data_IF_514201783470
#
_entry.id   IF_514201783470
#
_cell.length_a   1.000
_cell.length_b   1.000
_cell.length_c   1.000
_cell.angle_alpha   90.00
_cell.angle_beta   90.00
_cell.angle_gamma   90.00
#
_symmetry.space_group_name_H-M   'P 1'
#
loop_
_entity.id
_entity.type
_entity.pdbx_description
1 polymer ?
#
# COMPACT_ATOMS: atom_id res chain seq x y z
N UNK A 1 -26.58 56.44 8.63
CA UNK A 1 -27.10 56.15 10.04
C UNK A 1 -26.58 57.73 11.09
N UNK A 2 -25.63 57.54 11.28
CA UNK A 2 -24.45 58.85 12.39
C UNK A 2 -25.01 60.09 11.45
N UNK A 3 -24.86 60.11 10.31
CA UNK A 3 -24.94 61.68 9.49
C UNK A 3 -26.39 62.00 10.17
N UNK A 4 -27.55 60.73 9.57
CA UNK A 4 -28.84 61.97 9.78
C UNK A 4 -28.76 62.05 11.41
N UNK A 5 -28.35 61.47 12.18
CA UNK A 5 -28.48 61.63 13.65
C UNK A 5 -27.68 63.12 14.42
N UNK A 6 -26.98 63.37 13.41
CA UNK A 6 -25.96 64.68 14.14
C UNK A 6 -26.82 65.13 13.20
N UNK A 7 -27.63 65.73 11.93
CA UNK A 7 -28.09 66.61 11.58
C UNK A 7 -29.41 66.88 12.53
N UNK A 8 -30.39 65.54 12.75
CA UNK A 8 -31.09 65.39 13.30
C UNK A 8 -31.09 66.63 15.10
N UNK A 9 -29.52 65.97 15.67
CA UNK A 9 -29.32 66.87 16.78
C UNK A 9 -28.83 68.37 16.70
N UNK A 10 -28.70 68.84 15.15
CA UNK A 10 -28.67 70.06 15.28
C UNK A 10 -29.65 71.01 15.11
N UNK A 11 -30.70 70.31 14.81
CA UNK A 11 -31.84 71.32 14.70
C UNK A 11 -33.00 70.89 16.13
N UNK A 12 -32.57 70.30 17.38
CA UNK A 12 -32.71 70.41 18.61
C UNK A 12 -33.14 71.76 18.91
N UNK A 13 -32.11 72.37 18.82
CA UNK A 13 -32.09 73.93 19.41
C UNK A 13 -33.33 75.06 18.72
N UNK A 14 -33.68 74.43 17.44
CA UNK A 14 -34.74 74.92 16.74
C UNK A 14 -35.73 74.61 17.27
N UNK A 15 -36.26 73.38 17.66
CA UNK A 15 -37.36 73.13 18.09
C UNK A 15 -37.93 73.69 19.45
N UNK A 16 -36.78 73.69 20.38
CA UNK A 16 -36.72 74.33 21.73
C UNK A 16 -37.03 75.89 21.85
N UNK A 17 -36.40 76.92 21.12
CA UNK A 17 -36.59 77.85 20.58
C UNK A 17 -38.08 78.10 20.17
N UNK A 18 -38.97 77.04 19.10
CA UNK A 18 -39.69 77.05 19.03
C UNK A 18 -41.23 76.84 20.01
N UNK A 19 -40.50 75.94 20.80
CA UNK A 19 -41.73 75.92 22.10
C UNK A 19 -41.59 77.11 23.16
N UNK A 20 -40.25 77.77 23.33
CA UNK A 20 -40.01 79.00 24.04
C UNK A 20 -40.65 80.18 23.30
N UNK A 21 -40.92 80.54 22.33
CA UNK A 21 -41.59 81.60 21.81
C UNK A 21 -43.12 81.45 22.14
N UNK A 22 -43.45 79.95 21.37
CA UNK A 22 -44.71 79.54 21.64
C UNK A 22 -45.26 79.80 23.49
N UNK A 23 -44.21 79.71 24.26
CA UNK A 23 -44.68 79.91 25.19
C UNK A 23 -45.00 81.52 25.93
N UNK A 24 -43.93 82.22 25.58
CA UNK A 24 -43.90 84.01 25.27
C UNK A 24 -45.38 84.58 25.12
N UNK A 25 -45.58 83.69 23.90
CA UNK A 25 -46.89 83.86 23.38
C UNK A 25 -47.89 83.86 23.73
N UNK A 26 -47.89 82.82 24.85
CA UNK A 26 -48.83 82.52 25.54
C UNK A 26 -49.18 83.07 26.65
N UNK A 27 -48.00 83.69 27.52
CA UNK A 27 -47.96 84.66 28.67
C UNK A 27 -48.42 86.07 28.52
N UNK A 28 -48.43 86.27 27.00
CA UNK A 28 -48.51 87.46 26.73
C UNK A 28 -49.76 87.53 25.84
N UNK A 29 -50.86 87.05 26.19
CA UNK A 29 -52.24 86.76 25.85
C UNK A 29 -52.36 87.25 24.49
N UNK A 30 -51.53 86.44 23.65
CA UNK A 30 -52.06 86.37 22.27
C UNK A 30 -52.90 85.90 21.80
N UNK A 31 -54.11 86.54 21.46
CA UNK A 31 -55.15 86.71 20.24
C UNK A 31 -55.34 85.06 19.88
N UNK A 32 -54.48 84.36 19.09
CA UNK A 32 -54.56 83.16 18.32
C UNK A 32 -53.59 82.13 19.09
N UNK A 33 -53.48 82.50 20.48
CA UNK A 33 -52.69 81.46 21.52
C UNK A 33 -53.04 79.78 21.12
N UNK A 34 -53.98 79.14 21.17
CA UNK A 34 -54.71 78.48 20.90
C UNK A 34 -54.26 77.57 19.31
N UNK A 35 -54.05 78.10 18.72
CA UNK A 35 -53.73 77.64 16.90
C UNK A 35 -52.36 77.77 17.07
N UNK A 36 -51.30 78.18 17.62
CA UNK A 36 -49.97 78.35 17.95
C UNK A 36 -49.25 77.58 18.36
N UNK A 37 -50.32 77.19 19.73
CA UNK A 37 -49.79 75.73 20.90
C UNK A 37 -50.15 74.57 20.36
N UNK A 38 -51.50 74.39 19.68
CA UNK A 38 -51.81 73.28 18.75
C UNK A 38 -50.47 73.11 17.57
N UNK A 39 -50.23 73.49 17.28
CA UNK A 39 -49.38 73.39 16.15
C UNK A 39 -47.54 73.27 16.75
N UNK A 40 -47.29 74.18 17.72
CA UNK A 40 -46.25 73.48 18.29
C UNK A 40 -46.51 72.07 19.26
N UNK A 41 -47.23 71.83 19.70
CA UNK A 41 -47.53 70.51 20.02
C UNK A 41 -46.95 69.18 19.07
N UNK A 42 -48.17 69.73 17.91
CA UNK A 42 -47.87 68.89 17.04
C UNK A 42 -46.31 68.69 16.21
N UNK A 43 -45.50 70.04 16.45
CA UNK A 43 -43.98 69.86 16.13
C UNK A 43 -43.35 68.61 17.44
N UNK A 44 -43.50 69.51 18.41
CA UNK A 44 -42.99 68.60 19.16
C UNK A 44 -43.67 66.70 19.45
N UNK A 45 -44.70 66.43 19.35
CA UNK A 45 -44.85 65.08 19.19
C UNK A 45 -44.36 64.22 17.67
N UNK A 46 -44.03 65.04 17.00
CA UNK A 46 -43.28 64.65 15.78
C UNK A 46 -42.26 64.60 15.91
N UNK A 47 -41.18 65.35 16.53
CA UNK A 47 -40.03 65.31 16.70
C UNK A 47 -39.48 64.16 17.86
N UNK A 48 -40.39 63.97 19.30
CA UNK A 48 -40.07 63.09 19.93
C UNK A 48 -40.64 61.62 19.34
N UNK A 49 -41.44 61.46 18.46
CA UNK A 49 -41.39 60.26 17.42
C UNK A 49 -40.57 60.18 16.49
N UNK A 50 -40.13 61.54 16.04
CA UNK A 50 -38.76 60.77 15.03
C UNK A 50 -37.96 60.49 15.70
N UNK A 51 -37.61 60.94 17.05
CA UNK A 51 -36.20 60.71 17.35
C UNK A 51 -36.56 59.18 18.07
N UNK A 52 -38.06 58.93 18.56
CA UNK A 52 -38.05 57.33 19.18
C UNK A 52 -37.72 56.32 17.51
N UNK A 53 -38.53 56.66 16.81
CA UNK A 53 -37.87 56.09 14.98
C UNK A 53 -36.68 55.93 14.73
N UNK A 54 -35.84 56.54 14.97
CA UNK A 54 -34.57 56.79 14.84
C UNK A 54 -33.68 55.88 15.99
N UNK A 55 -33.76 56.35 17.02
CA UNK A 55 -33.29 55.26 17.97
C UNK A 55 -33.63 53.84 17.26
N UNK A 56 -35.21 53.51 17.38
CA UNK A 56 -35.20 52.01 17.00
C UNK A 56 -34.52 51.31 15.80
N UNK A 57 -34.25 52.68 14.96
CA UNK A 57 -33.47 52.40 13.58
C UNK A 57 -31.88 51.84 14.03
N UNK A 58 -31.55 52.92 14.24
CA UNK A 58 -29.98 52.69 15.00
C UNK A 58 -29.86 50.79 15.58
N UNK A 59 -30.56 50.89 16.32
CA UNK A 59 -30.96 49.41 17.60
C UNK A 59 -30.88 48.62 16.89
N UNK A 60 -31.69 48.28 15.36
CA UNK A 60 -31.96 47.35 14.44
C UNK A 60 -30.84 47.33 13.24
N UNK A 61 -30.33 48.69 12.61
CA UNK A 61 -28.80 48.42 12.11
C UNK A 61 -27.89 47.86 12.70
N UNK A 62 -27.51 48.05 14.34
CA UNK A 62 -26.29 47.54 14.28
C UNK A 62 -26.36 46.36 14.90
N UNK A 63 -27.92 45.62 15.19
CA UNK A 63 -27.86 44.05 15.28
C UNK A 63 -28.21 43.78 14.09
N UNK A 64 -27.94 44.28 13.35
CA UNK A 64 -27.96 43.70 11.97
C UNK A 64 -26.40 43.41 11.51
N UNK A 65 -25.63 44.48 11.53
CA UNK A 65 -23.97 44.49 11.60
C UNK A 65 -23.23 43.59 12.23
N UNK A 66 -23.87 43.49 13.62
CA UNK A 66 -23.61 42.45 14.16
C UNK A 66 -23.23 40.83 13.85
N UNK A 67 -24.69 40.93 13.54
CA UNK A 67 -25.04 39.39 13.16
C UNK A 67 -24.69 39.20 11.82
N UNK A 68 -24.05 40.25 11.03
CA UNK A 68 -23.08 39.97 9.67
C UNK A 68 -21.83 39.82 9.59
N UNK A 69 -21.10 40.12 10.85
CA UNK A 69 -19.99 40.45 11.26
C UNK A 69 -19.91 39.03 11.85
N UNK A 70 -20.54 38.49 12.74
CA UNK A 70 -20.41 37.29 12.95
C UNK A 70 -20.51 35.77 11.84
N UNK A 71 -21.40 36.22 10.80
CA UNK A 71 -21.77 35.42 10.03
C UNK A 71 -20.12 35.38 8.86
N UNK A 72 -19.40 36.62 8.71
CA UNK A 72 -18.06 37.05 7.90
C UNK A 72 -17.05 35.71 9.07
N UNK A 73 -17.16 36.18 9.70
CA UNK A 73 -16.31 35.67 10.83
C UNK A 73 -16.01 33.92 10.95
N UNK A 74 -17.47 33.38 10.86
CA UNK A 74 -17.66 31.93 10.71
C UNK A 74 -17.10 31.42 8.85
N UNK A 75 -17.54 32.17 7.70
CA UNK A 75 -17.42 31.85 6.41
C UNK A 75 -15.58 32.14 6.92
N UNK A 76 -15.02 32.96 7.00
CA UNK A 76 -13.52 32.64 7.43
C UNK A 76 -13.23 31.68 8.19
N UNK A 77 -13.33 31.25 9.37
CA UNK A 77 -13.25 30.05 9.75
C UNK A 77 -13.43 28.72 9.05
N UNK A 78 -14.86 28.41 8.31
CA UNK A 78 -15.13 27.70 7.42
C UNK A 78 -14.07 27.22 6.12
N UNK A 79 -13.64 28.71 5.76
CA UNK A 79 -12.12 28.69 4.99
C UNK A 79 -10.80 28.14 5.86
N UNK A 80 -10.67 28.58 6.38
CA UNK A 80 -9.28 28.26 7.19
C UNK A 80 -9.19 27.25 7.20
N UNK A 81 -10.20 25.63 8.04
CA UNK A 81 -10.31 24.66 7.96
C UNK A 81 -10.58 23.72 7.06
N UNK A 82 -11.26 24.26 6.45
CA UNK A 82 -11.44 23.42 5.06
C UNK A 82 -10.58 23.20 3.98
N UNK A 83 -9.73 24.03 3.81
CA UNK A 83 -8.48 24.36 2.95
C UNK A 83 -7.76 22.89 3.57
N UNK A 84 -6.98 22.77 4.69
CA UNK A 84 -6.05 21.67 5.27
C UNK A 84 -6.74 20.77 4.80
N UNK A 85 -7.63 20.30 4.99
CA UNK A 85 -8.32 19.30 5.27
C UNK A 85 -9.16 18.92 4.09
N UNK A 86 -9.47 19.71 2.89
CA UNK A 86 -9.51 19.18 1.72
C UNK A 86 -8.20 18.62 0.66
N UNK A 87 -6.96 19.67 1.41
CA UNK A 87 -5.70 18.81 0.97
C UNK A 87 -5.69 17.55 1.34
N UNK A 88 -5.85 17.62 2.42
CA UNK A 88 -5.33 15.93 3.14
C UNK A 88 -6.59 14.74 2.54
N UNK A 89 -7.23 14.95 2.02
CA UNK A 89 -8.25 14.52 1.33
C UNK A 89 -8.13 14.28 -0.28
N UNK A 90 -7.31 15.23 -0.29
CA UNK A 90 -6.63 14.99 -1.68
C UNK A 90 -5.48 13.98 -1.80
N UNK A 91 -4.29 14.20 -0.68
CA UNK A 91 -3.82 13.62 -0.82
C UNK A 91 -3.80 12.03 -0.63
N UNK A 92 -5.15 11.57 0.11
CA UNK A 92 -5.07 10.78 0.99
C UNK A 92 -6.01 9.69 -0.09
N UNK A 93 -6.32 10.74 -1.35
CA UNK A 93 -7.11 9.47 -2.45
C UNK A 93 -5.92 9.15 -3.41
N UNK A 94 -5.02 9.87 -3.34
CA UNK A 94 -3.93 9.71 -4.34
C UNK A 94 -3.05 8.49 -3.77
N UNK A 95 -3.00 8.12 -2.21
CA UNK A 95 -1.99 7.46 -1.90
C UNK A 95 -2.89 5.92 -1.75
N UNK A 96 -4.44 5.94 -1.83
CA UNK A 96 -5.06 4.95 -1.73
C UNK A 96 -5.48 4.32 -2.94
N UNK A 97 -5.10 5.03 -4.33
CA UNK A 97 -5.21 4.57 -5.10
C UNK A 97 -3.58 4.01 -5.92
N UNK A 98 -2.80 4.81 -5.52
CA UNK A 98 -1.29 4.34 -6.06
C UNK A 98 -1.17 3.11 -6.13
N UNK A 99 -0.19 2.91 -7.32
CA UNK A 99 0.32 1.51 -7.75
C UNK A 99 1.46 0.82 -6.72
N UNK A 100 1.21 -0.39 -6.65
CA UNK A 100 2.50 -0.92 -5.62
C UNK A 100 2.60 -2.19 -6.11
N UNK A 101 4.53 -2.42 -6.08
CA UNK A 101 4.91 -3.28 -6.72
C UNK A 101 5.53 -3.83 -5.40
N UNK A 102 5.56 -5.24 -5.34
CA UNK A 102 6.37 -5.85 -4.21
C UNK A 102 6.52 -7.36 -4.46
N UNK A 103 7.61 -7.81 -3.77
CA UNK A 103 8.43 -8.68 -3.98
C UNK A 103 8.57 -9.83 -3.16
N UNK A 104 8.31 -9.45 -1.93
CA UNK A 104 8.22 -10.34 -0.59
C UNK A 104 7.21 -9.97 0.38
N UNK A 105 6.98 -10.80 1.23
CA UNK A 105 6.24 -10.98 2.14
C UNK A 105 6.28 -9.85 3.23
N UNK A 106 7.56 -9.27 3.29
CA UNK A 106 8.52 -8.18 3.91
C UNK A 106 7.38 -6.78 3.98
N UNK A 107 7.52 -6.96 2.20
CA UNK A 107 7.65 -5.71 1.95
C UNK A 107 5.47 -5.28 2.01
N UNK A 108 4.97 -6.23 1.72
CA UNK A 108 3.50 -6.17 2.15
C UNK A 108 3.17 -6.10 3.27
N UNK A 109 3.63 -6.79 4.17
CA UNK A 109 3.16 -6.40 5.22
C UNK A 109 3.92 -5.09 5.76
N UNK A 110 4.89 -4.31 5.03
CA UNK A 110 5.12 -2.74 5.38
C UNK A 110 4.07 -1.84 5.05
N UNK A 111 3.42 -2.06 3.65
CA UNK A 111 2.30 -1.30 3.36
C UNK A 111 0.67 -1.74 3.89
N UNK A 112 0.54 -2.68 4.77
CA UNK A 112 -0.72 -3.15 5.13
C UNK A 112 -0.32 -2.12 6.63
N UNK A 113 0.61 -2.15 7.05
CA UNK A 113 1.34 -1.76 8.56
C UNK A 113 0.75 0.28 8.24
N UNK A 114 1.63 0.34 7.13
CA UNK A 114 1.35 2.01 6.65
C UNK A 114 -0.45 2.41 6.67
N UNK A 115 -0.60 1.49 5.91
CA UNK A 115 -2.39 1.60 5.81
C UNK A 115 -3.27 1.58 7.08
N UNK A 116 -2.91 0.87 8.21
CA UNK A 116 -3.71 0.78 9.19
C UNK A 116 -3.06 1.70 10.02
N UNK A 117 -2.25 2.26 10.57
CA UNK A 117 -1.42 3.96 10.35
C UNK A 117 -2.57 5.01 9.65
N UNK A 118 -3.00 4.79 8.73
CA UNK A 118 -4.08 5.68 7.99
C UNK A 118 -4.76 5.69 8.35
N UNK A 119 -5.23 4.53 8.63
CA UNK A 119 -7.09 4.27 8.90
C UNK A 119 -7.32 4.51 10.55
N UNK A 120 -5.95 4.67 10.95
CA UNK A 120 -5.96 5.00 12.76
C UNK A 120 -6.46 6.74 12.59
N UNK A 121 -5.85 7.51 11.67
CA UNK A 121 -6.30 8.74 11.61
C UNK A 121 -7.98 8.72 11.05
N UNK A 122 -8.31 8.33 10.50
CA UNK A 122 -9.72 8.52 10.29
C UNK A 122 -10.45 8.80 10.81
N UNK A 123 -10.76 8.27 12.25
CA UNK A 123 -11.94 9.23 13.22
C UNK A 123 -11.87 10.78 13.61
N UNK A 124 -10.13 10.47 13.68
CA UNK A 124 -9.72 12.02 13.98
C UNK A 124 -10.54 13.24 12.73
N UNK A 125 -9.96 12.56 11.51
CA UNK A 125 -10.25 12.98 10.13
C UNK A 125 -11.84 13.69 10.42
N UNK A 126 -12.66 12.62 10.73
CA UNK A 126 -14.58 12.50 10.56
C UNK A 126 -14.93 13.79 11.57
N UNK A 127 -13.60 13.81 12.89
CA UNK A 127 -14.17 14.72 13.79
C UNK A 127 -13.83 16.32 13.20
N UNK A 128 -13.24 16.35 12.16
CA UNK A 128 -12.67 17.44 11.65
C UNK A 128 -13.50 17.43 10.51
N UNK A 129 -13.96 17.13 9.89
CA UNK A 129 -14.93 17.36 8.71
C UNK A 129 -16.50 17.26 10.04
N UNK A 130 -16.40 16.98 10.22
CA UNK A 130 -18.16 17.28 11.44
C UNK A 130 -17.87 18.55 12.01
N UNK A 131 -16.83 19.10 12.48
CA UNK A 131 -16.94 20.40 12.92
C UNK A 131 -16.75 21.67 11.74
N UNK A 132 -15.96 21.44 10.88
CA UNK A 132 -15.74 22.03 9.61
C UNK A 132 -17.08 22.14 9.05
N UNK A 133 -18.38 21.01 8.58
CA UNK A 133 -19.63 21.26 8.61
C UNK A 133 -20.45 21.67 9.54
N UNK A 134 -20.32 21.72 10.78
CA UNK A 134 -20.89 22.27 12.14
C UNK A 134 -20.89 23.81 11.74
N UNK A 135 -19.52 24.50 11.44
CA UNK A 135 -19.52 26.07 11.27
C UNK A 135 -20.44 26.07 10.00
N UNK A 136 -20.43 25.61 9.25
CA UNK A 136 -21.71 26.06 8.11
C UNK A 136 -22.93 25.64 8.35
N UNK A 137 -23.63 24.85 9.08
CA UNK A 137 -24.89 24.63 9.65
C UNK A 137 -25.09 26.07 10.43
N UNK A 138 -24.28 26.19 11.55
CA UNK A 138 -24.29 27.39 12.22
C UNK A 138 -24.71 28.61 11.55
N UNK A 139 -24.33 29.11 10.38
CA UNK A 139 -23.95 30.10 9.28
C UNK A 139 -25.65 29.89 8.86
N UNK A 140 -26.00 28.91 8.65
CA UNK A 140 -27.08 28.63 7.92
C UNK A 140 -28.46 28.43 8.82
N UNK A 141 -28.35 28.35 10.80
CA UNK A 141 -29.35 28.51 11.30
C UNK A 141 -29.54 30.11 11.80
N UNK A 142 -28.23 31.05 11.97
CA UNK A 142 -28.37 32.07 12.34
C UNK A 142 -29.21 33.26 11.26
N UNK A 143 -28.86 33.18 9.86
CA UNK A 143 -29.59 33.18 8.50
C UNK A 143 -31.00 32.79 8.58
N UNK A 144 -31.38 31.66 8.64
CA UNK A 144 -32.83 31.29 8.92
C UNK A 144 -33.14 31.90 9.85
N UNK A 145 -32.90 31.70 11.40
CA UNK A 145 -33.12 32.71 12.70
C UNK A 145 -33.46 34.00 12.76
N UNK A 146 -33.15 34.75 11.93
CA UNK A 146 -32.70 36.22 11.64
C UNK A 146 -33.70 36.28 10.27
N UNK A 147 -33.86 36.06 9.41
CA UNK A 147 -34.30 36.46 8.18
C UNK A 147 -33.69 36.70 7.60
N UNK A 148 -32.01 36.44 7.79
CA UNK A 148 -30.93 37.02 6.37
C UNK A 148 -31.16 36.31 5.28
N UNK A 149 -30.86 37.31 4.04
CA UNK A 149 -31.00 36.22 2.95
C UNK A 149 -29.17 36.31 2.21
N UNK A 150 -28.71 34.97 2.13
CA UNK A 150 -27.60 34.42 2.13
C UNK A 150 -27.27 35.01 0.83
N UNK A 151 -25.86 35.41 0.18
CA UNK A 151 -25.91 34.71 -1.34
C UNK A 151 -25.72 33.63 -1.32
N UNK A 152 -25.48 32.67 -0.76
CA UNK A 152 -24.97 31.24 -0.66
C UNK A 152 -23.30 30.55 -1.57
N UNK A 153 -22.67 32.12 -1.55
CA UNK A 153 -21.36 31.68 -1.58
C UNK A 153 -20.45 32.41 -0.06
N UNK A 154 -19.32 31.36 -0.07
CA UNK A 154 -18.55 32.14 0.73
C UNK A 154 -17.38 32.89 0.38
N UNK A 155 -17.27 34.04 0.35
CA UNK A 155 -16.19 34.86 0.08
C UNK A 155 -14.11 34.70 0.08
N UNK A 156 -14.15 33.52 0.98
CA UNK A 156 -13.00 33.27 1.57
C UNK A 156 -12.44 32.06 0.61
N UNK A 157 -13.48 31.05 0.51
CA UNK A 157 -12.99 29.69 -0.49
C UNK A 157 -13.44 29.53 -1.31
N UNK A 158 -13.57 28.75 -2.33
CA UNK A 158 -14.30 27.74 -3.40
C UNK A 158 -14.71 26.93 -2.95
N UNK A 159 -14.47 26.59 -1.46
CA UNK A 159 -15.09 24.97 -1.49
C UNK A 159 -16.16 24.94 -0.74
N UNK A 160 -17.29 24.20 -1.10
CA UNK A 160 -18.23 23.96 -0.11
C UNK A 160 -18.55 22.90 0.34
N UNK A 161 -19.59 22.77 1.39
CA UNK A 161 -19.86 21.92 2.41
C UNK A 161 -19.81 20.71 1.79
N UNK A 162 -20.68 20.31 0.58
CA UNK A 162 -21.10 19.52 -0.63
C UNK A 162 -19.71 18.92 -1.20
N UNK A 163 -18.52 19.60 -1.31
CA UNK A 163 -17.16 19.56 -1.82
C UNK A 163 -16.61 18.60 -0.53
N UNK A 164 -16.47 19.12 0.29
CA UNK A 164 -16.45 18.32 1.46
C UNK A 164 -16.84 17.16 1.61
N UNK A 165 -18.38 16.87 1.46
CA UNK A 165 -18.63 15.37 1.97
C UNK A 165 -18.70 14.42 0.41
N UNK A 166 -18.62 14.89 -0.36
CA UNK A 166 -18.49 13.97 -1.72
C UNK A 166 -16.95 13.44 -1.95
N UNK A 167 -15.98 14.51 -1.55
CA UNK A 167 -14.27 13.61 -1.26
C UNK A 167 -14.22 12.50 0.08
N UNK A 168 -14.99 13.16 1.11
CA UNK A 168 -15.20 12.51 2.45
C UNK A 168 -15.45 10.97 1.96
N UNK A 169 -16.61 11.03 1.15
CA UNK A 169 -17.23 9.49 0.83
C UNK A 169 -16.41 9.24 -0.14
N UNK A 170 -15.60 9.48 -1.04
CA UNK A 170 -15.06 9.13 -1.83
C UNK A 170 -13.85 8.19 -0.98
N UNK A 171 -13.20 8.91 0.14
CA UNK A 171 -12.07 8.46 0.60
C UNK A 171 -12.45 7.46 1.25
N UNK A 172 -13.69 7.29 2.11
CA UNK A 172 -14.28 6.38 2.94
C UNK A 172 -14.80 4.80 2.29
N UNK A 173 -15.02 5.10 -0.01
CA UNK A 173 -15.27 4.30 -0.44
C UNK A 173 -13.78 3.69 -1.18
N UNK A 174 -12.79 4.58 -1.31
CA UNK A 174 -11.36 3.90 -1.52
C UNK A 174 -10.88 3.11 -0.33
N UNK A 175 -10.63 3.11 1.17
CA UNK A 175 -10.14 2.41 1.87
C UNK A 175 -10.80 0.98 2.24
N UNK A 176 -11.98 0.38 1.41
CA UNK A 176 -11.98 -0.97 2.04
C UNK A 176 -11.59 -1.78 0.96
N UNK A 177 -11.60 -0.83 -0.74
CA UNK A 177 -11.07 -1.17 -1.77
C UNK A 177 -9.08 -1.82 -1.41
N UNK A 178 -8.37 -0.55 -0.62
CA UNK A 178 -7.24 -0.71 -0.49
C UNK A 178 -6.97 -2.04 0.20
N UNK A 179 -8.10 -2.12 1.35
CA UNK A 179 -7.71 -3.48 2.02
C UNK A 179 -8.13 -4.59 1.11
N UNK A 180 -8.93 -4.63 0.28
CA UNK A 180 -9.27 -5.65 -0.56
C UNK A 180 -7.64 -6.00 -1.46
N UNK A 181 -7.12 -5.22 -2.04
CA UNK A 181 -6.18 -5.18 -2.83
C UNK A 181 -4.77 -5.40 -1.99
N UNK A 182 -4.33 -5.10 -0.88
CA UNK A 182 -3.51 -5.48 0.02
C UNK A 182 -3.72 -7.15 0.19
N UNK A 183 -4.86 -7.34 0.57
CA UNK A 183 -5.12 -8.17 1.06
C UNK A 183 -4.98 -9.27 0.16
N UNK A 184 -5.42 -9.25 -1.21
CA UNK A 184 -5.07 -9.96 -3.00
C UNK A 184 -3.79 -10.58 -2.91
N UNK A 185 -2.95 -9.41 -2.66
CA UNK A 185 -1.51 -9.26 -2.91
C UNK A 185 -0.79 -9.80 -1.50
N UNK A 186 -1.35 -9.82 -0.35
CA UNK A 186 -0.71 -10.96 0.40
C UNK A 186 -0.92 -12.56 0.29
N UNK A 187 -2.37 -12.60 0.30
CA UNK A 187 -2.29 -13.91 -0.66
C UNK A 187 -1.62 -14.50 -1.87
N UNK A 188 -1.37 -13.86 -2.34
CA UNK A 188 -0.22 -13.70 -3.97
C UNK A 188 0.76 -14.27 -2.98
N UNK A 189 1.94 -13.25 -2.27
CA UNK A 189 3.17 -13.49 -1.71
C UNK A 189 3.27 -14.76 -0.89
N UNK A 190 2.40 -15.11 -0.23
CA UNK A 190 1.99 -16.40 0.70
C UNK A 190 2.31 -17.65 -0.31
N UNK A 191 1.75 -17.61 -1.32
CA UNK A 191 1.15 -18.43 -2.02
C UNK A 191 2.90 -18.66 -3.00
N UNK A 192 3.12 -17.44 -3.38
CA UNK A 192 4.58 -17.16 -4.05
C UNK A 192 5.35 -18.49 -3.23
N UNK A 193 5.39 -17.62 -1.75
CA UNK A 193 6.22 -18.22 -0.71
C UNK A 193 6.19 -19.84 -0.37
N UNK A 194 4.87 -20.61 -0.45
CA UNK A 194 5.22 -22.02 -0.60
C UNK A 194 5.50 -22.56 -1.99
N UNK A 195 5.67 -21.95 -2.94
CA UNK A 195 6.09 -22.89 -3.81
C UNK A 195 7.34 -22.48 -3.84
N UNK A 196 8.38 -21.49 -3.73
CA UNK A 196 9.87 -21.47 -3.39
C UNK A 196 10.06 -22.54 -2.26
N UNK A 197 9.48 -22.87 -0.68
CA UNK A 197 9.71 -23.79 -0.25
C UNK A 197 9.60 -24.95 -0.61
N UNK A 198 8.27 -25.06 -1.50
CA UNK A 198 7.91 -26.70 -1.88
C UNK A 198 9.11 -27.00 -3.20
N UNK A 199 9.70 -26.27 -3.91
CA UNK A 199 10.61 -26.49 -4.89
C UNK A 199 12.37 -26.60 -3.74
N UNK A 200 12.68 -26.13 -2.87
CA UNK A 200 13.88 -25.80 -2.10
C UNK A 200 13.42 -27.40 -1.45
N UNK A 201 12.61 -27.83 -0.97
CA UNK A 201 12.57 -28.64 0.20
C UNK A 201 12.78 -30.28 -0.68
N UNK A 202 12.27 -30.42 -1.92
CA UNK A 202 12.55 -31.21 -2.89
C UNK A 202 13.61 -31.31 -3.46
N UNK A 203 14.62 -29.90 -3.76
CA UNK A 203 15.73 -30.05 -4.29
C UNK A 203 17.23 -29.97 -3.72
N UNK A 204 16.67 -29.89 -2.02
CA UNK A 204 17.94 -29.88 -0.76
C UNK A 204 17.78 -31.50 -1.19
N UNK A 205 16.95 -32.20 -1.16
CA UNK A 205 16.71 -33.64 -1.39
C UNK A 205 17.40 -34.17 -2.32
N UNK A 206 17.02 -33.68 -3.57
CA UNK A 206 17.20 -34.34 -4.58
C UNK A 206 19.07 -33.89 -4.95
N UNK A 207 19.63 -32.88 -4.92
CA UNK A 207 20.88 -32.69 -5.23
C UNK A 207 21.69 -33.20 -4.22
N UNK A 208 22.01 -33.72 -3.17
CA UNK A 208 22.86 -34.88 -2.37
C UNK A 208 22.29 -35.81 -2.71
N UNK A 209 20.86 -36.21 -3.00
CA UNK A 209 20.70 -37.97 -4.02
C UNK A 209 21.66 -38.28 -4.84
N UNK A 210 22.27 -36.99 -5.60
CA UNK A 210 21.90 -37.28 -6.91
C UNK A 210 24.04 -37.30 -7.09
N UNK A 211 24.21 -36.56 -6.08
CA UNK A 211 25.62 -36.63 -5.46
C UNK A 211 26.26 -37.79 -5.00
N UNK A 212 25.39 -38.15 -4.17
CA UNK A 212 25.62 -39.38 -3.12
C UNK A 212 25.74 -41.27 -4.41
N UNK A 213 24.69 -40.70 -5.14
CA UNK A 213 24.58 -41.93 -6.22
C UNK A 213 25.65 -41.87 -7.43
N UNK A 214 26.32 -40.57 -7.69
CA UNK A 214 27.18 -40.33 -8.25
C UNK A 214 28.97 -41.01 -7.99
N UNK A 215 28.67 -40.80 -6.37
CA UNK A 215 30.12 -41.19 -5.87
C UNK A 215 29.98 -42.67 -5.62
N UNK A 216 28.46 -43.11 -5.43
CA UNK A 216 28.59 -44.76 -5.67
C UNK A 216 29.23 -45.45 -6.85
N UNK A 217 28.57 -45.05 -7.64
CA UNK A 217 28.73 -45.40 -9.27
C UNK A 217 30.19 -45.44 -9.58
N UNK A 218 30.85 -44.53 -9.11
CA UNK A 218 32.31 -44.25 -9.44
C UNK A 218 33.10 -45.08 -8.30
N UNK A 219 33.33 -45.44 -7.33
CA UNK A 219 33.62 -46.80 -6.04
C UNK A 219 33.25 -47.57 -6.95
N UNK A 220 32.23 -48.10 -7.74
CA UNK A 220 32.44 -49.86 -8.24
C UNK A 220 32.96 -50.00 -8.95
N UNK A 221 33.48 -48.84 -9.98
CA UNK A 221 34.57 -49.14 -10.97
C UNK A 221 35.98 -48.43 -10.67
N UNK A 222 36.73 -48.65 -9.10
CA UNK A 222 37.54 -48.45 -8.73
C UNK A 222 37.42 -49.86 -8.02
N UNK A 223 36.51 -50.11 -7.36
CA UNK A 223 36.93 -51.16 -6.40
C UNK A 223 36.86 -52.71 -6.96
N UNK A 224 38.49 -53.11 -6.30
CA UNK A 224 38.79 -54.54 -6.47
C UNK A 224 38.56 -55.54 -6.01
N UNK A 225 37.68 -55.30 -5.23
CA UNK A 225 36.92 -56.60 -4.31
C UNK A 225 35.85 -57.16 -5.05
N UNK A 226 35.35 -57.74 -5.98
CA UNK A 226 34.58 -58.54 -6.47
C UNK A 226 34.57 -58.92 -8.00
N UNK A 227 33.47 -60.01 -8.24
CA UNK A 227 33.98 -60.04 -9.52
C UNK A 227 33.07 -59.38 -9.98
N UNK A 228 34.02 -59.48 -12.13
CA UNK A 228 32.59 -58.74 -13.06
C UNK A 228 31.39 -58.56 -12.44
N UNK A 229 30.73 -59.65 -12.67
CA UNK A 229 29.34 -60.17 -12.69
C UNK A 229 28.57 -59.58 -11.17
N UNK A 230 29.31 -59.57 -10.35
CA UNK A 230 29.22 -59.00 -8.85
C UNK A 230 28.98 -57.32 -9.16
N UNK A 231 29.76 -57.02 -9.67
CA UNK A 231 30.02 -55.06 -10.14
C UNK A 231 28.58 -54.93 -11.42
N UNK A 232 28.79 -56.17 -12.06
CA UNK A 232 27.58 -55.39 -13.18
C UNK A 232 26.48 -55.35 -12.25
N UNK A 233 25.86 -56.54 -11.47
CA UNK A 233 24.76 -56.78 -10.50
C UNK A 233 24.13 -55.58 -9.61
N UNK A 234 25.60 -54.58 -9.32
CA UNK A 234 25.00 -53.59 -8.45
C UNK A 234 25.00 -52.43 -9.40
N UNK A 235 25.78 -52.45 -10.62
CA UNK A 235 25.39 -51.27 -11.27
C UNK A 235 23.84 -51.06 -11.91
N UNK A 236 23.02 -52.77 -12.26
CA UNK A 236 22.36 -52.91 -12.50
C UNK A 236 21.13 -52.27 -11.52
N UNK A 237 21.25 -52.83 -10.37
CA UNK A 237 20.35 -52.55 -8.80
C UNK A 237 20.41 -50.65 -8.68
N UNK A 238 21.73 -50.02 -8.51
CA UNK A 238 21.85 -48.60 -9.26
C UNK A 238 21.35 -48.56 -10.25
N UNK A 239 20.80 -48.84 -11.58
CA UNK A 239 19.97 -48.41 -12.26
C UNK A 239 18.67 -48.40 -12.59
N UNK A 240 18.38 -49.47 -11.93
CA UNK A 240 16.65 -49.73 -10.99
C UNK A 240 16.21 -48.62 -10.43
N UNK A 241 17.70 -48.41 -9.08
CA UNK A 241 17.05 -47.38 -8.20
C UNK A 241 16.98 -46.16 -8.80
N UNK A 242 17.78 -45.85 -9.83
CA UNK A 242 17.70 -44.41 -10.32
C UNK A 242 16.59 -44.57 -11.76
N UNK A 243 16.00 -45.07 -12.04
CA UNK A 243 14.55 -45.20 -13.08
C UNK A 243 13.80 -44.91 -11.88
N UNK A 244 13.47 -45.37 -10.64
CA UNK A 244 12.34 -45.64 -9.61
C UNK A 244 12.63 -43.80 -9.03
N UNK A 245 13.34 -43.46 -8.62
CA UNK A 245 13.80 -42.23 -8.34
C UNK A 245 13.23 -40.84 -9.43
N UNK A 246 12.83 -41.38 -10.57
CA UNK A 246 12.83 -40.11 -11.82
C UNK A 246 11.66 -40.03 -11.72
N UNK A 247 10.72 -40.25 -10.90
CA UNK A 247 8.92 -39.77 -10.52
C UNK A 247 9.38 -38.39 -9.54
N UNK A 248 10.64 -38.53 -8.91
CA UNK A 248 10.88 -36.98 -8.08
C UNK A 248 11.44 -36.27 -8.53
N UNK A 249 12.13 -36.46 -9.72
CA UNK A 249 12.82 -35.19 -11.05
C UNK A 249 11.65 -34.46 -11.44
N UNK A 250 10.36 -35.19 -11.99
CA UNK A 250 9.41 -34.74 -13.04
C UNK A 250 8.22 -33.95 -12.07
N UNK A 251 8.24 -34.35 -10.38
CA UNK A 251 7.87 -33.70 -9.43
C UNK A 251 8.65 -31.93 -9.36
N UNK A 252 9.56 -32.45 -8.85
CA UNK A 252 10.26 -30.95 -8.75
C UNK A 252 10.19 -30.14 -10.13
N UNK A 253 10.30 -30.51 -11.46
CA UNK A 253 9.93 -30.07 -12.45
C UNK A 253 8.61 -28.95 -12.41
N UNK A 254 7.75 -29.81 -12.44
CA UNK A 254 6.58 -29.68 -12.25
C UNK A 254 6.60 -28.30 -10.74
N UNK A 255 6.86 -28.42 -9.88
CA UNK A 255 7.41 -27.20 -8.99
C UNK A 255 7.95 -26.10 -9.48
N UNK A 256 8.77 -26.50 -10.14
CA UNK A 256 9.43 -25.41 -10.98
C UNK A 256 9.06 -24.58 -12.34
N UNK A 257 8.24 -25.30 -12.77
CA UNK A 257 7.25 -24.63 -14.33
C UNK A 257 5.98 -23.75 -13.19
N UNK A 258 5.31 -24.06 -11.87
CA UNK A 258 4.45 -23.63 -11.50
C UNK A 258 4.81 -22.01 -10.71
N UNK A 259 6.51 -22.16 -10.55
CA UNK A 259 7.18 -20.84 -10.08
C UNK A 259 7.39 -20.01 -11.08
N UNK A 260 7.77 -20.66 -12.58
CA UNK A 260 7.57 -19.83 -13.77
C UNK A 260 6.26 -19.29 -13.74
N UNK A 261 5.94 -19.65 -14.00
CA UNK A 261 4.17 -19.26 -14.41
C UNK A 261 3.76 -18.21 -13.41
N UNK A 262 4.30 -18.21 -11.87
CA UNK A 262 3.77 -17.25 -11.35
C UNK A 262 4.64 -16.40 -11.30
N UNK A 263 6.00 -15.85 -12.11
CA UNK A 263 7.15 -15.23 -12.13
C UNK A 263 8.25 -14.98 -11.21
N UNK A 264 8.07 -16.38 -10.77
CA UNK A 264 9.06 -16.67 -9.21
C UNK A 264 10.40 -16.71 -10.12
N UNK A 265 11.49 -15.89 -9.77
CA UNK A 265 13.00 -16.22 -10.23
C UNK A 265 13.74 -16.46 -9.30
N UNK A 266 14.10 -16.18 -8.09
CA UNK A 266 14.76 -16.33 -6.97
C UNK A 266 14.21 -17.80 -5.70
N UNK A 267 14.63 -17.69 -5.15
CA UNK A 267 14.39 -18.73 -4.09
C UNK A 267 15.66 -18.75 -3.09
N UNK A 268 15.63 -18.17 -1.54
CA UNK A 268 16.10 -18.06 -0.74
C UNK A 268 16.23 -19.40 -0.19
N UNK A 269 15.39 -20.35 0.17
CA UNK A 269 15.29 -22.25 0.54
C UNK A 269 16.69 -22.98 0.04
N UNK A 270 17.21 -22.47 -1.42
CA UNK A 270 18.01 -23.23 -1.66
C UNK A 270 19.14 -22.94 -2.41
N UNK A 271 20.27 -23.57 -2.41
CA UNK A 271 21.49 -23.07 -3.49
C UNK A 271 21.24 -23.75 -4.88
N UNK A 272 20.66 -25.04 -5.20
CA UNK A 272 20.24 -25.27 -6.04
C UNK A 272 19.28 -24.74 -6.99
N UNK A 273 19.79 -24.93 -8.69
CA UNK A 273 18.51 -24.30 -9.33
C UNK A 273 18.06 -25.42 -10.47
N UNK A 274 17.21 -25.69 -11.10
CA UNK A 274 16.12 -26.34 -11.56
C UNK A 274 17.57 -26.91 -12.57
N UNK A 275 18.42 -25.93 -13.17
CA UNK A 275 19.10 -26.16 -13.82
C UNK A 275 20.82 -27.55 -13.52
N UNK A 276 21.21 -26.71 -12.45
CA UNK A 276 21.60 -27.76 -11.12
C UNK A 276 21.57 -29.18 -11.59
N UNK A 277 20.05 -29.17 -10.89
CA UNK A 277 19.44 -30.49 -11.00
C UNK A 277 19.22 -31.42 -12.43
N UNK A 278 18.67 -30.73 -13.52
CA UNK A 278 19.20 -31.12 -14.89
C UNK A 278 20.08 -31.80 -15.16
N UNK A 279 21.81 -31.05 -15.01
CA UNK A 279 22.44 -31.19 -15.88
C UNK A 279 22.74 -32.59 -14.40
N UNK A 280 22.93 -32.34 -13.27
CA UNK A 280 23.06 -33.41 -12.52
C UNK A 280 22.49 -34.56 -12.75
N UNK A 281 21.12 -34.84 -12.94
CA UNK A 281 20.44 -35.93 -13.84
C UNK A 281 21.10 -36.87 -14.90
N UNK A 282 20.91 -36.09 -15.44
CA UNK A 282 21.31 -36.62 -17.22
C UNK A 282 22.55 -37.02 -17.30
N UNK A 283 23.82 -35.86 -16.39
CA UNK A 283 25.08 -36.77 -15.97
C UNK A 283 24.99 -38.30 -15.22
N UNK A 284 24.00 -38.02 -14.45
CA UNK A 284 23.88 -39.37 -13.22
C UNK A 284 23.61 -40.47 -14.29
N UNK A 285 22.70 -40.25 -15.12
CA UNK A 285 22.18 -41.05 -16.42
C UNK A 285 23.48 -41.62 -17.44
N UNK A 286 23.89 -40.84 -18.06
CA UNK A 286 25.12 -41.12 -18.92
C UNK A 286 25.95 -41.58 -18.23
N UNK A 287 26.31 -41.80 -17.01
CA UNK A 287 27.38 -42.31 -15.77
C UNK A 287 27.26 -43.59 -15.87
N UNK A 288 26.17 -43.79 -15.29
CA UNK A 288 25.43 -44.95 -15.03
C UNK A 288 25.91 -46.05 -16.41
N UNK A 289 25.37 -45.17 -17.64
CA UNK A 289 25.42 -46.00 -18.70
C UNK A 289 26.62 -46.41 -19.32
N UNK A 290 26.96 -45.55 -19.13
CA UNK A 290 28.96 -45.97 -19.76
C UNK A 290 29.73 -46.58 -18.41
N UNK A 291 29.24 -46.85 -17.20
CA UNK A 291 30.10 -47.78 -16.40
C UNK A 291 29.28 -48.96 -16.88
N UNK A 292 28.24 -48.77 -17.52
CA UNK A 292 27.48 -50.30 -17.36
C UNK A 292 28.31 -51.18 -18.85
N UNK A 293 28.34 -50.20 -19.48
CA UNK A 293 28.70 -50.80 -21.09
C UNK A 293 30.06 -51.34 -20.97
N UNK A 294 31.31 -50.29 -20.49
CA UNK A 294 32.15 -50.61 -19.78
C UNK A 294 32.84 -51.74 -19.18
N UNK A 295 31.54 -51.98 -18.04
CA UNK A 295 31.71 -53.47 -17.25
C UNK A 295 31.75 -54.81 -18.40
N UNK A 296 30.48 -54.35 -19.37
CA UNK A 296 29.65 -55.44 -19.98
C UNK A 296 31.20 -55.97 -21.51
N UNK A 297 32.04 -54.66 -21.80
CA UNK A 297 32.44 -54.85 -22.72
C UNK A 297 34.41 -55.66 -21.57
N UNK A 298 34.45 -55.28 -20.65
CA UNK A 298 35.52 -55.75 -19.93
C UNK A 298 34.59 -57.25 -19.64
N UNK A 299 33.54 -57.64 -19.74
CA UNK A 299 33.10 -59.29 -19.06
C UNK A 299 33.41 -60.05 -20.89
N UNK A 300 33.16 -59.25 -21.86
CA UNK A 300 33.02 -59.97 -22.66
C UNK A 300 34.75 -59.84 -23.65
N UNK A 301 35.57 -59.57 -22.84
CA UNK A 301 36.91 -59.61 -23.49
C UNK A 301 37.65 -60.38 -22.53
N UNK A 302 37.12 -60.33 -21.54
CA UNK A 302 38.21 -61.54 -20.56
C UNK A 302 37.17 -63.20 -21.25
N UNK A 303 36.08 -63.43 -21.43
CA UNK A 303 35.83 -64.19 -21.61
C UNK A 303 36.03 -64.87 -23.02
N UNK A 304 36.32 -63.78 -23.87
CA UNK A 304 37.09 -64.32 -25.17
C UNK A 304 38.52 -64.39 -25.48
N UNK A 305 39.16 -63.82 -24.40
CA UNK A 305 40.58 -64.16 -24.25
C UNK A 305 40.74 -65.28 -23.54
N UNK A 306 39.82 -65.93 -22.60
CA UNK A 306 40.12 -67.19 -21.59
C UNK A 306 40.84 -66.77 -20.28
N UNK A 307 40.36 -65.57 -19.78
CA UNK A 307 41.26 -64.97 -18.67
C UNK A 307 40.70 -64.84 -17.35
N UNK A 308 41.34 -66.10 -16.25
CA UNK A 308 40.62 -66.34 -15.25
C UNK A 308 40.31 -65.15 -13.92
N UNK A 309 39.54 -65.53 -13.39
CA UNK A 309 39.20 -64.60 -12.38
C UNK A 309 40.42 -63.68 -11.14
N UNK A 310 41.46 -64.85 -11.15
CA UNK A 310 42.46 -64.37 -10.86
C UNK A 310 43.47 -64.09 -11.03
N UNK A 311 43.82 -64.11 -12.71
CA UNK A 311 44.51 -63.35 -13.61
C UNK A 311 43.92 -62.20 -13.91
N UNK A 312 42.87 -61.85 -13.98
CA UNK A 312 42.05 -60.19 -13.91
C UNK A 312 42.60 -59.65 -12.64
N UNK A 313 41.96 -60.43 -11.65
CA UNK A 313 42.62 -59.55 -10.16
C UNK A 313 43.80 -59.39 -10.15
N UNK A 314 45.27 -59.88 -10.47
CA UNK A 314 46.62 -60.01 -10.42
C UNK A 314 46.30 -58.30 -11.35
N UNK A 315 45.98 -58.52 -12.64
CA UNK A 315 45.87 -57.25 -13.46
C UNK A 315 45.19 -56.02 -12.67
N UNK A 316 43.83 -56.05 -12.37
CA UNK A 316 43.66 -55.01 -11.73
C UNK A 316 44.28 -54.41 -10.08
N UNK A 317 45.12 -55.40 -9.47
CA UNK A 317 45.67 -54.93 -8.26
C UNK A 317 47.50 -54.15 -8.92
N UNK A 318 47.67 -54.95 -10.38
CA UNK A 318 48.80 -54.14 -10.94
C UNK A 318 48.29 -52.68 -11.50
N UNK A 319 47.03 -52.62 -12.43
CA UNK A 319 46.71 -51.22 -12.45
C UNK A 319 46.47 -50.33 -11.51
N UNK A 320 45.72 -50.46 -10.53
CA UNK A 320 45.66 -49.83 -9.35
C UNK A 320 46.85 -49.16 -8.39
N UNK A 321 47.62 -50.02 -8.32
CA UNK A 321 48.80 -49.84 -7.89
C UNK A 321 49.66 -48.40 -8.52
N UNK A 322 49.44 -48.67 -10.02
CA UNK A 322 50.05 -47.39 -11.39
C UNK A 322 49.30 -46.15 -10.90
N UNK A 323 47.76 -46.71 -10.76
CA UNK A 323 46.79 -45.79 -10.80
C UNK A 323 46.80 -44.34 -9.63
N UNK A 324 47.42 -44.06 -9.78
CA UNK A 324 47.95 -43.31 -8.12
C UNK A 324 46.77 -41.81 -7.73
N UNK A 325 45.99 -42.05 -8.97
CA UNK A 325 44.47 -40.88 -8.97
C UNK A 325 43.72 -41.06 -9.15
N UNK A 326 43.77 -42.48 -9.53
CA UNK A 326 42.24 -43.82 -9.00
C UNK A 326 41.44 -42.98 -10.33
N UNK A 327 41.75 -42.42 -11.18
CA UNK A 327 40.88 -41.66 -12.53
C UNK A 327 40.39 -42.67 -13.54
N UNK A 328 41.37 -43.95 -13.44
CA UNK A 328 41.37 -44.90 -14.47
C UNK A 328 41.98 -44.73 -15.42
N UNK A 329 43.13 -44.07 -15.39
CA UNK A 329 44.26 -44.00 -16.17
C UNK A 329 45.64 -43.79 -15.86
N UNK A 330 46.74 -44.31 -16.37
CA UNK A 330 48.21 -44.65 -16.00
C UNK A 330 48.56 -43.25 -16.63
N UNK A 331 49.63 -42.65 -15.94
CA UNK A 331 49.79 -41.69 -16.58
C UNK A 331 51.66 -42.39 -17.37
N UNK A 332 51.38 -41.38 -18.56
CA UNK A 332 52.62 -42.14 -19.49
C UNK A 332 53.58 -42.53 -19.68
N UNK A 333 54.79 -41.48 -18.77
CA UNK A 333 55.73 -42.07 -18.41
C UNK A 333 56.08 -42.68 -17.40
N UNK A 334 55.24 -44.01 -16.95
CA UNK A 334 55.27 -44.96 -16.01
C UNK A 334 54.92 -45.98 -16.75
N UNK A 335 54.61 -46.56 -17.56
CA UNK A 335 54.28 -47.92 -18.48
C UNK A 335 55.93 -48.58 -18.35
N UNK A 336 55.64 -49.42 -18.07
CA UNK A 336 57.32 -50.66 -18.12
C UNK A 336 57.66 -50.44 -19.59
N UNK A 337 58.74 -50.02 -19.72
CA UNK A 337 59.10 -50.37 -21.51
C UNK A 337 59.13 -51.88 -21.88
N UNK A 338 58.25 -52.33 -22.49
CA UNK A 338 58.32 -54.07 -22.69
C UNK A 338 60.24 -53.49 -23.56
N UNK A 339 60.89 -54.25 -22.92
CA UNK A 339 62.12 -54.16 -23.98
C UNK A 339 62.16 -55.95 -24.80
#
# INVERSE_FOLDING_TARGET
MRQFESDLAAHQDRVEQIAAIAQELNELDYHDAASVNARCQGICDQWDNLGTLTQKRRDALERVEKLWETIDQLYLEFAKRAAPFNNWMDGAMEDLQDMFIVHSIEEIQSLITAHDQFKATLPEADKERMATLGIHNEILKIAQTYGIKLSGINPYTTITSQDITTKWDTVKHLVPLRDQMLQEEVARQQANERLRRQFAAQANIIGPWIQTKMEEISHVSVDISGSLEEQMNSLKQYEQNIINYKSNIDKLEGDHQLSQESLIFDNKHTNYSMEHIRVGWEQLLTTIARTINEVENQILTRDAKGISQEQLNEFRASFNHFDRKRNGMMDPGRLPRLS
#
